data_IF_406743820515
#
_entry.id   IF_406743820515
#
_cell.length_a   1.000
_cell.length_b   1.000
_cell.length_c   1.000
_cell.angle_alpha   90.00
_cell.angle_beta   90.00
_cell.angle_gamma   90.00
#
_symmetry.space_group_name_H-M   'P 1'
#
loop_
_entity.id
_entity.type
_entity.pdbx_description
1 polymer ?
#
# COMPACT_ATOMS: atom_id res chain seq x y z
N UNK A 1 27.21 -32.15 22.76
CA UNK A 1 27.40 -32.08 21.39
C UNK A 1 26.48 -32.37 20.26
N UNK A 2 25.50 -33.46 20.12
CA UNK A 2 24.89 -33.89 19.13
C UNK A 2 22.79 -33.21 19.09
N UNK A 3 23.00 -33.04 20.59
CA UNK A 3 21.30 -32.10 20.65
C UNK A 3 21.53 -30.89 20.90
N UNK A 4 23.08 -30.31 21.15
CA UNK A 4 23.46 -28.67 20.98
C UNK A 4 23.37 -28.24 19.29
N UNK A 5 23.61 -29.31 18.61
CA UNK A 5 23.83 -28.91 17.28
C UNK A 5 22.39 -28.84 16.54
N UNK A 6 21.62 -29.78 17.07
CA UNK A 6 20.04 -29.85 16.88
C UNK A 6 19.50 -28.24 16.70
N UNK A 7 19.74 -28.09 18.27
CA UNK A 7 19.12 -26.68 18.71
C UNK A 7 19.97 -25.44 17.77
N UNK A 8 21.03 -25.72 17.30
CA UNK A 8 21.47 -24.44 16.74
C UNK A 8 20.69 -24.42 15.40
N UNK A 9 20.55 -25.05 14.70
CA UNK A 9 19.98 -25.68 13.39
C UNK A 9 18.19 -25.49 13.31
N UNK A 10 17.73 -25.15 14.73
CA UNK A 10 16.49 -25.28 14.86
C UNK A 10 16.26 -23.35 14.56
N UNK A 11 17.18 -23.23 15.60
CA UNK A 11 17.69 -21.75 15.74
C UNK A 11 17.60 -20.52 13.94
N UNK A 12 18.70 -20.84 13.43
CA UNK A 12 18.38 -21.00 12.08
C UNK A 12 17.88 -20.90 11.34
N UNK A 13 16.84 -21.68 11.02
CA UNK A 13 15.74 -22.01 10.58
C UNK A 13 14.66 -20.94 10.37
N UNK A 14 14.63 -20.51 11.88
CA UNK A 14 13.44 -19.64 12.40
C UNK A 14 13.96 -18.04 12.00
N UNK A 15 14.98 -18.03 12.05
CA UNK A 15 15.51 -16.22 11.39
C UNK A 15 15.32 -16.26 9.99
N UNK A 16 15.35 -17.04 9.00
CA UNK A 16 15.51 -17.21 7.59
C UNK A 16 13.42 -17.17 7.13
N UNK A 17 12.74 -17.11 7.94
CA UNK A 17 11.38 -17.20 7.60
C UNK A 17 10.76 -15.95 7.78
N UNK A 18 11.85 -14.61 8.53
CA UNK A 18 10.91 -13.28 8.30
C UNK A 18 10.38 -12.73 7.03
N UNK A 19 9.04 -12.55 7.27
CA UNK A 19 8.51 -12.05 5.77
C UNK A 19 9.32 -11.05 5.03
N UNK A 20 9.30 -10.25 3.98
CA UNK A 20 10.45 -8.92 3.83
C UNK A 20 9.39 -7.96 4.41
N UNK A 21 9.71 -7.42 5.19
CA UNK A 21 9.25 -6.19 5.79
C UNK A 21 9.08 -4.97 4.72
N UNK A 22 8.90 -4.94 3.93
CA UNK A 22 8.36 -3.77 3.12
C UNK A 22 8.59 -2.45 3.54
N UNK A 23 9.61 -1.95 4.67
CA UNK A 23 9.57 -0.35 4.80
C UNK A 23 9.82 0.41 3.69
N UNK A 24 7.98 0.84 3.29
CA UNK A 24 8.77 1.48 2.36
C UNK A 24 10.07 2.60 2.28
N UNK A 25 10.34 3.26 1.29
CA UNK A 25 11.59 3.87 1.11
C UNK A 25 10.76 5.09 1.30
N UNK A 26 11.25 6.05 2.44
CA UNK A 26 10.61 7.46 3.13
C UNK A 26 10.26 8.57 1.54
N UNK A 27 9.38 8.68 0.98
CA UNK A 27 8.92 9.28 0.14
C UNK A 27 8.93 8.84 -1.39
N UNK A 28 9.00 7.57 -1.37
CA UNK A 28 8.45 6.71 -2.53
C UNK A 28 6.85 6.40 -2.81
N UNK A 29 6.30 6.56 -4.10
CA UNK A 29 4.79 6.26 -3.97
C UNK A 29 4.91 4.47 -3.40
N UNK A 30 3.67 4.76 -2.39
CA UNK A 30 3.31 3.14 -1.97
C UNK A 30 1.96 3.13 -2.13
N UNK A 31 1.28 1.88 -2.65
CA UNK A 31 -0.51 1.71 -2.44
C UNK A 31 -0.73 1.85 -1.62
N UNK A 32 -1.70 2.79 -1.50
CA UNK A 32 -2.69 3.35 -0.67
C UNK A 32 -3.83 2.20 0.23
N UNK A 33 -3.21 2.08 1.46
CA UNK A 33 -3.54 0.81 1.93
C UNK A 33 -4.82 0.93 2.36
N UNK A 34 -5.68 2.04 2.29
CA UNK A 34 -7.10 2.25 2.48
C UNK A 34 -7.96 2.69 1.35
N UNK A 35 -8.26 2.48 0.51
CA UNK A 35 -8.63 3.31 -0.78
C UNK A 35 -10.20 4.12 -0.97
N UNK A 36 -11.13 3.16 0.41
CA UNK A 36 -12.18 3.82 1.18
C UNK A 36 -12.51 4.68 1.77
N UNK A 37 -10.77 5.19 2.17
CA UNK A 37 -10.91 6.04 3.75
C UNK A 37 -11.42 7.53 2.79
N UNK A 38 -13.12 8.52 3.64
CA UNK A 38 -13.50 9.02 2.86
C UNK A 38 -12.35 10.35 2.28
N UNK A 39 -11.36 10.55 2.54
CA UNK A 39 -10.62 11.90 2.48
C UNK A 39 -9.75 11.35 0.64
N UNK A 40 -9.79 10.19 0.70
CA UNK A 40 -9.26 9.63 -0.75
C UNK A 40 -9.95 9.42 -1.74
N UNK A 41 -11.66 9.45 -1.40
CA UNK A 41 -12.61 9.44 -2.05
C UNK A 41 -13.25 10.79 -2.23
N UNK A 42 -12.82 11.91 -1.36
CA UNK A 42 -12.86 12.93 -1.57
C UNK A 42 -12.10 13.99 -2.81
N UNK A 43 -10.91 13.66 -2.61
CA UNK A 43 -9.35 13.96 -3.45
C UNK A 43 -10.05 13.61 -4.91
N UNK A 44 -10.55 11.94 -5.30
CA UNK A 44 -11.02 11.46 -6.10
C UNK A 44 -12.29 12.51 -7.03
N UNK A 45 -12.59 12.59 -6.46
CA UNK A 45 -14.48 13.48 -6.79
C UNK A 45 -13.95 14.62 -6.96
N UNK A 46 -13.13 15.81 -6.18
CA UNK A 46 -12.34 16.79 -6.62
C UNK A 46 -11.48 16.69 -7.64
N UNK A 47 -11.26 15.87 -7.91
CA UNK A 47 -9.91 15.14 -9.22
C UNK A 47 -10.80 15.59 -10.54
N UNK A 48 -11.90 15.10 -10.56
CA UNK A 48 -12.94 14.90 -11.54
C UNK A 48 -14.02 16.60 -11.39
N UNK A 49 -14.04 16.85 -10.91
CA UNK A 49 -15.24 18.25 -10.53
C UNK A 49 -14.29 19.22 -11.52
N UNK A 50 -12.85 19.22 -11.05
CA UNK A 50 -11.42 20.27 -11.68
C UNK A 50 -11.42 20.36 -12.90
N UNK A 51 -11.55 18.63 -13.13
CA UNK A 51 -10.95 18.45 -14.99
C UNK A 51 -12.51 18.73 -15.87
N UNK A 52 -13.25 18.63 -15.10
CA UNK A 52 -14.85 19.15 -15.74
C UNK A 52 -15.39 20.53 -15.95
N UNK A 53 -14.28 21.12 -15.09
CA UNK A 53 -14.32 22.57 -15.14
C UNK A 53 -13.44 23.73 -16.20
N UNK A 54 -12.54 22.79 -16.30
CA UNK A 54 -10.96 22.74 -17.46
C UNK A 54 -11.63 22.60 -18.56
N UNK A 55 -12.34 21.37 -18.59
CA UNK A 55 -12.18 20.99 -19.98
C UNK A 55 -13.55 21.19 -20.60
N UNK A 56 -14.63 21.95 -19.86
CA UNK A 56 -16.14 21.47 -19.95
C UNK A 56 -16.83 20.62 -20.52
N UNK A 57 -16.33 19.67 -19.23
CA UNK A 57 -16.94 17.69 -19.48
C UNK A 57 -17.70 17.69 -18.44
N UNK A 58 -18.58 16.88 -18.61
CA UNK A 58 -19.43 16.29 -17.59
C UNK A 58 -19.11 14.83 -17.27
N UNK A 59 -18.20 14.03 -16.63
CA UNK A 59 -18.53 12.94 -16.17
C UNK A 59 -19.05 13.05 -15.14
N UNK A 60 -18.76 11.80 -14.41
CA UNK A 60 -19.17 11.85 -12.63
C UNK A 60 -18.63 11.06 -12.26
N UNK A 61 -17.88 11.28 -10.82
CA UNK A 61 -17.10 10.49 -9.83
C UNK A 61 -17.78 9.69 -9.68
N UNK A 62 -17.41 7.82 -9.48
CA UNK A 62 -18.15 6.78 -9.11
C UNK A 62 -17.18 6.68 -7.95
N UNK A 63 -16.28 6.03 -7.64
CA UNK A 63 -15.23 6.13 -7.08
C UNK A 63 -13.72 5.79 -7.31
N UNK A 64 -12.48 6.19 -6.64
CA UNK A 64 -11.45 5.71 -6.10
C UNK A 64 -11.16 4.01 -6.36
N UNK A 65 -10.56 3.48 -6.94
CA UNK A 65 -10.07 2.13 -7.51
C UNK A 65 -8.95 1.56 -6.74
N UNK A 66 -7.76 2.38 -6.58
CA UNK A 66 -6.95 2.48 -6.45
C UNK A 66 -5.77 3.86 -6.19
N UNK A 67 -4.55 3.39 -5.84
CA UNK A 67 -3.84 4.99 -5.32
C UNK A 67 -2.66 4.58 -4.91
N UNK A 68 -1.44 5.50 -5.07
CA UNK A 68 -0.04 5.27 -4.44
C UNK A 68 0.27 6.82 -3.86
#
# INVERSE_FOLDING_TARGET
MRTSLLVLIAAVAIGLAAPPTAAGVAGGWFPIPDINDPHVQELGGWAVSERNRRENAAIRFSRVVSGQ
#
